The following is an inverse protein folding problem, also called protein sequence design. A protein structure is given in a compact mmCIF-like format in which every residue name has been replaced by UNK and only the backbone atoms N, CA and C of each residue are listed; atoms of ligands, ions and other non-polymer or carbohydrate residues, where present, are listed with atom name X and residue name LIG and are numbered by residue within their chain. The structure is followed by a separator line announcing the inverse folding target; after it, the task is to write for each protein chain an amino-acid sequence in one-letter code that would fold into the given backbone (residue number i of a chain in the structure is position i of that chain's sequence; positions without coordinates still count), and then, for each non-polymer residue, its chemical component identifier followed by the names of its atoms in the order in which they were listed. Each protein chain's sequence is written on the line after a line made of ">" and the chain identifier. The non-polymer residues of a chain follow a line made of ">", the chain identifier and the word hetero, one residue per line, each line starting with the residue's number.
data_IF_177202725894
#
_entry.id   IF_177202725894
#
_cell.length_a   1.000
_cell.length_b   1.000
_cell.length_c   1.000
_cell.angle_alpha   90.00
_cell.angle_beta   90.00
_cell.angle_gamma   90.00
#
_symmetry.space_group_name_H-M   'P 1'
#
loop_
_entity.id
_entity.type
_entity.pdbx_description
1 polymer ?
#
# COMPACT_ATOMS: atom_id res chain seq x y z
N UNK A 1 -8.23 -3.22 -13.69
CA UNK A 1 -6.98 -4.41 -13.66
C UNK A 1 -6.94 -4.50 -12.09
N UNK A 2 -6.60 -5.41 -11.31
CA UNK A 2 -6.08 -5.53 -9.88
C UNK A 2 -4.20 -6.45 -10.16
N UNK A 3 -4.01 -5.99 -9.27
CA UNK A 3 -2.16 -6.24 -8.73
C UNK A 3 -2.49 -7.11 -7.58
N UNK A 4 -1.85 -8.09 -7.11
CA UNK A 4 -1.29 -8.63 -6.01
C UNK A 4 -0.09 -7.59 -5.08
N UNK A 5 -0.09 -7.37 -3.79
CA UNK A 5 0.96 -7.10 -2.99
C UNK A 5 2.32 -7.52 -3.52
N UNK A 6 2.70 -9.01 -3.80
CA UNK A 6 3.70 -9.43 -3.98
C UNK A 6 4.29 -8.96 -5.94
N UNK A 7 3.09 -8.84 -6.70
CA UNK A 7 3.52 -8.06 -8.17
C UNK A 7 3.97 -6.75 -7.86
N UNK A 8 3.67 -6.30 -7.06
CA UNK A 8 3.83 -5.04 -6.68
C UNK A 8 5.26 -4.57 -5.64
N UNK A 9 5.57 -5.56 -5.01
CA UNK A 9 7.15 -5.35 -4.74
C UNK A 9 7.74 -6.04 -5.61
N UNK A 10 7.82 -7.24 -6.33
CA UNK A 10 8.71 -7.41 -7.78
C UNK A 10 8.87 -6.46 -8.79
N UNK A 11 7.97 -5.52 -8.76
CA UNK A 11 8.41 -4.21 -10.06
C UNK A 11 8.61 -3.64 -8.82
N UNK A 12 9.07 -2.77 -8.35
CA UNK A 12 8.95 -2.19 -7.41
C UNK A 12 11.04 -2.62 -6.65
N UNK A 13 11.08 -4.16 -6.51
CA UNK A 13 12.30 -4.40 -6.11
C UNK A 13 12.29 -4.53 -4.33
N UNK A 14 11.34 -4.24 -3.95
CA UNK A 14 10.52 -3.84 -2.62
C UNK A 14 10.66 -5.91 -2.21
N UNK A 15 10.22 -5.65 -0.65
CA UNK A 15 9.80 -6.69 0.41
C UNK A 15 7.92 -6.39 0.72
N UNK A 16 7.59 -7.53 0.28
CA UNK A 16 6.30 -7.48 1.44
C UNK A 16 6.60 -7.66 2.79
N UNK A 17 6.09 -7.17 3.86
CA UNK A 17 5.42 -7.28 5.00
C UNK A 17 3.80 -7.33 5.48
N UNK A 18 3.42 -8.58 5.83
CA UNK A 18 1.90 -8.90 5.83
C UNK A 18 1.67 -9.57 4.03
N UNK A 19 0.26 -9.88 3.77
CA UNK A 19 -0.10 -10.48 2.83
C UNK A 19 0.50 -10.44 1.26
N UNK A 20 1.33 -11.61 1.16
CA UNK A 20 1.09 -11.02 -0.68
C UNK A 20 0.21 -11.14 -1.47
N UNK A 21 -0.83 -11.53 -1.01
CA UNK A 21 -2.17 -12.05 -1.95
C UNK A 21 -2.83 -10.73 -2.03
N UNK A 22 -2.97 -9.76 -1.44
CA UNK A 22 -3.35 -8.61 -1.05
C UNK A 22 -3.54 -8.21 -2.86
N UNK A 23 -5.17 -7.77 -2.95
CA UNK A 23 -4.90 -7.21 -4.22
C UNK A 23 -5.82 -5.88 -4.14
N UNK A 24 -5.26 -5.10 -4.86
CA UNK A 24 -5.60 -3.49 -5.66
C UNK A 24 -5.88 -3.44 -6.80
N UNK A 25 -6.69 -2.35 -6.98
CA UNK A 25 -7.68 -2.18 -8.24
C UNK A 25 -7.29 -0.44 -8.36
N UNK A 26 -7.14 0.25 -7.40
CA UNK A 26 -6.89 2.07 -6.90
C UNK A 26 -6.03 2.07 -6.22
N UNK A 27 -5.90 3.66 -6.42
CA UNK A 27 -4.88 4.74 -5.69
C UNK A 27 -5.77 5.17 -4.52
N UNK A 28 -5.16 5.88 -3.31
CA UNK A 28 -5.52 6.54 -2.39
C UNK A 28 -4.66 6.78 -1.25
N UNK A 29 -5.11 8.42 -0.81
CA UNK A 29 -4.34 9.12 -0.38
C UNK A 29 -4.25 7.91 0.93
N UNK A 30 -2.88 8.02 1.79
CA UNK A 30 -2.55 7.57 3.39
C UNK A 30 -3.84 7.56 4.11
N UNK A 31 -4.52 8.73 4.34
CA UNK A 31 -5.15 9.70 5.32
C UNK A 31 -6.68 8.80 4.56
N UNK A 32 -6.94 8.91 3.41
CA UNK A 32 -8.19 8.23 2.82
C UNK A 32 -7.98 6.74 2.17
N UNK A 33 -7.38 5.77 2.55
CA UNK A 33 -7.76 4.74 2.89
C UNK A 33 -8.60 3.60 2.24
N UNK A 34 -8.54 2.74 1.78
CA UNK A 34 -10.11 1.67 1.74
C UNK A 34 -9.66 0.61 1.01
N UNK A 35 -10.85 -0.45 1.07
CA UNK A 35 -10.20 -2.03 0.52
C UNK A 35 -9.94 -2.26 -0.88
N UNK A 36 -8.89 -2.39 -1.26
CA UNK A 36 -8.57 -3.18 -2.63
C UNK A 36 -7.71 -1.39 -3.31
N UNK A 37 -7.45 -0.70 -1.91
CA UNK A 37 -6.52 0.45 -2.52
C UNK A 37 -5.14 0.64 -2.00
N UNK A 38 -4.35 1.00 -3.00
CA UNK A 38 -2.66 1.04 -2.87
C UNK A 38 -2.63 2.58 -2.32
N UNK A 39 -1.55 3.00 -1.34
CA UNK A 39 -1.28 4.27 -0.77
C UNK A 39 0.51 4.10 -0.61
N UNK A 40 0.98 5.22 -0.33
CA UNK A 40 2.36 5.18 -0.08
C UNK A 40 3.15 6.10 0.65
N UNK A 41 3.86 6.12 1.53
CA UNK A 41 4.57 7.28 2.61
C UNK A 41 5.85 7.10 2.11
N UNK A 42 5.79 8.51 1.61
CA UNK A 42 7.15 9.13 1.01
C UNK A 42 7.38 10.36 2.04
N UNK A 43 6.95 10.90 2.43
CA UNK A 43 6.92 11.68 3.49
C UNK A 43 6.48 11.54 4.92
N UNK A 44 7.66 11.77 5.60
CA UNK A 44 7.99 11.30 7.15
C UNK A 44 6.97 12.41 7.90
N UNK A 45 5.98 13.54 7.44
CA UNK A 45 4.78 14.08 7.92
C UNK A 45 4.18 13.25 8.37
N UNK A 46 3.58 12.23 7.57
CA UNK A 46 2.38 11.12 7.65
C UNK A 46 2.58 9.96 7.86
N UNK A 47 3.88 9.65 8.87
CA UNK A 47 4.09 8.15 9.52
C UNK A 47 2.97 7.90 10.12
N UNK A 48 1.87 8.98 10.94
CA UNK A 48 1.29 8.75 11.79
C UNK A 48 -0.05 7.74 11.11
N UNK A 49 -0.41 8.03 10.15
CA UNK A 49 -1.58 7.76 8.75
C UNK A 49 -1.41 6.16 8.90
N UNK A 50 0.02 5.68 8.57
CA UNK A 50 0.48 4.25 8.32
C UNK A 50 -0.29 3.16 9.42
N UNK A 51 -0.67 3.89 10.68
CA UNK A 51 -1.00 2.48 11.33
C UNK A 51 -2.55 2.65 11.56
N UNK A 52 -3.14 3.63 11.14
CA UNK A 52 -4.66 4.06 11.08
C UNK A 52 -5.53 3.50 9.44
N UNK A 53 -4.65 4.01 8.73
CA UNK A 53 -5.10 3.88 7.20
C UNK A 53 -5.73 2.62 7.16
N UNK A 54 -6.93 2.42 6.34
CA UNK A 54 -7.82 1.03 5.80
C UNK A 54 -7.54 0.77 4.42
N UNK A 55 -6.10 0.87 3.45
CA UNK A 55 -5.50 0.80 2.28
C UNK A 55 -5.22 -0.49 2.70
N UNK A 56 -5.62 -1.11 1.23
CA UNK A 56 -4.81 -2.86 1.16
C UNK A 56 -3.73 -2.80 1.23
N UNK A 57 -2.95 -1.78 0.53
CA UNK A 57 -0.93 -2.35 0.60
C UNK A 57 -0.93 -0.46 0.71
N UNK A 58 0.44 -0.57 1.41
CA UNK A 58 0.84 0.89 1.77
C UNK A 58 2.64 0.43 1.38
N UNK A 59 3.14 1.22 0.28
CA UNK A 59 4.32 1.31 -0.20
C UNK A 59 5.20 2.49 0.83
N UNK A 60 6.36 1.78 1.39
CA UNK A 60 7.08 2.55 2.83
C UNK A 60 8.63 2.63 1.70
N UNK A 61 9.17 4.12 1.71
CA UNK A 61 9.93 4.20 1.59
C UNK A 61 11.31 4.81 2.67
#
# INVERSE_FOLDING_TARGET
>A
MQFTAAQIAELLQGTVEGDPNATVGRLSKIEEGGEGSLSFLANPAYTQYVYDTTASVVIIG
#
